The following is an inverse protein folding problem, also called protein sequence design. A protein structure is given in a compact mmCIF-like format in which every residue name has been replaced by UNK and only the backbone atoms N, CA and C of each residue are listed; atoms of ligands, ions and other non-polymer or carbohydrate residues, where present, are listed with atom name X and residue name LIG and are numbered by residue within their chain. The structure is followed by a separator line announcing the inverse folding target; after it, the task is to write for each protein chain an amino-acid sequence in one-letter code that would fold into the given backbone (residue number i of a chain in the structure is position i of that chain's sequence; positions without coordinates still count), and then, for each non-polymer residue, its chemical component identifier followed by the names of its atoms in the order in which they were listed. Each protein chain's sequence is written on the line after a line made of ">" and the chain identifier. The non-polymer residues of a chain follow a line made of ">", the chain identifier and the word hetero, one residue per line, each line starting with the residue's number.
data_IF_673195121019
#
_entry.id   IF_673195121019
#
_cell.length_a   1.000
_cell.length_b   1.000
_cell.length_c   1.000
_cell.angle_alpha   90.00
_cell.angle_beta   90.00
_cell.angle_gamma   90.00
#
_symmetry.space_group_name_H-M   'P 1'
#
loop_
_entity.id
_entity.type
_entity.pdbx_description
1 polymer ?
#
# COMPACT_ATOMS: atom_id res chain seq x y z
N UNK A 1 -17.39 2.09 6.16
CA UNK A 1 -16.14 1.42 6.05
C UNK A 1 -15.68 1.53 4.92
N UNK A 2 -14.91 1.68 4.59
CA UNK A 2 -13.90 1.81 3.58
C UNK A 2 -13.05 3.68 3.39
N UNK A 3 -11.74 3.77 3.88
CA UNK A 3 -11.22 5.00 4.01
C UNK A 3 -10.85 4.82 2.85
N UNK A 4 -11.19 5.27 1.74
CA UNK A 4 -10.81 5.98 0.58
C UNK A 4 -10.08 7.36 0.98
N UNK A 5 -8.57 8.04 1.43
CA UNK A 5 -8.01 8.50 1.88
C UNK A 5 -8.01 9.55 0.62
N UNK A 6 -8.75 10.14 0.14
CA UNK A 6 -8.61 11.35 -0.72
C UNK A 6 -8.92 12.56 -0.06
N UNK A 7 -7.76 12.71 0.86
CA UNK A 7 -7.57 14.36 1.30
C UNK A 7 -6.86 15.05 0.27
N UNK A 8 -7.46 15.48 -0.85
CA UNK A 8 -6.81 16.89 -1.17
C UNK A 8 -8.08 18.04 -1.38
N UNK A 9 -7.99 18.59 0.23
CA UNK A 9 -8.68 19.58 0.21
C UNK A 9 -10.51 19.66 -0.03
N UNK A 10 -10.95 19.07 1.09
CA UNK A 10 -12.43 19.60 1.22
C UNK A 10 -13.35 18.57 1.25
N UNK A 11 -14.89 18.95 2.70
CA UNK A 11 -15.10 17.53 2.53
C UNK A 11 -16.56 17.57 1.12
N UNK A 12 -16.00 17.89 0.32
CA UNK A 12 -16.68 17.88 -1.21
C UNK A 12 -15.94 17.12 -2.28
N UNK A 13 -16.36 16.49 -2.78
CA UNK A 13 -15.81 16.09 -4.23
C UNK A 13 -15.68 17.16 -5.20
N UNK A 14 -14.35 17.19 -5.84
CA UNK A 14 -14.11 18.30 -6.73
C UNK A 14 -14.54 18.11 -8.12
N UNK A 15 -15.85 18.48 -8.37
CA UNK A 15 -16.45 18.00 -9.41
C UNK A 15 -15.64 19.00 -10.63
N UNK A 16 -15.06 18.36 -11.61
CA UNK A 16 -14.46 19.47 -12.46
C UNK A 16 -15.37 19.64 -13.40
N UNK A 17 -15.42 20.81 -13.97
CA UNK A 17 -16.24 21.49 -15.48
C UNK A 17 -15.08 20.50 -16.61
N UNK A 18 -15.78 20.39 -17.91
CA UNK A 18 -14.65 19.90 -18.97
C UNK A 18 -13.41 20.54 -19.23
N UNK A 19 -13.69 21.68 -18.87
CA UNK A 19 -12.24 22.76 -19.48
C UNK A 19 -11.10 22.55 -18.41
N UNK A 20 -11.66 22.13 -17.02
CA UNK A 20 -10.39 21.69 -15.88
C UNK A 20 -10.10 20.23 -15.92
N UNK A 21 -10.86 19.57 -16.92
CA UNK A 21 -10.76 17.62 -16.98
C UNK A 21 -9.40 17.88 -18.21
N UNK A 22 -9.55 18.91 -19.01
CA UNK A 22 -9.00 18.57 -20.32
C UNK A 22 -7.62 19.58 -20.15
N UNK A 23 -7.81 20.49 -19.20
CA UNK A 23 -6.66 21.11 -18.83
C UNK A 23 -5.80 20.51 -17.99
N UNK A 24 -6.44 19.35 -16.67
CA UNK A 24 -5.63 18.55 -16.19
C UNK A 24 -4.96 17.21 -17.28
N UNK A 25 -5.51 17.18 -18.01
CA UNK A 25 -5.09 15.42 -18.95
C UNK A 25 -4.02 16.62 -19.78
N UNK A 26 -4.18 17.69 -20.08
CA UNK A 26 -3.17 18.15 -21.09
C UNK A 26 -1.96 18.48 -20.20
N UNK A 27 -1.88 19.13 -19.10
CA UNK A 27 -1.13 19.49 -18.26
C UNK A 27 -0.11 17.55 -17.76
N UNK A 28 -1.12 16.57 -17.65
CA UNK A 28 -0.20 15.06 -17.32
C UNK A 28 0.86 14.84 -18.54
N UNK A 29 -0.17 15.11 -19.92
CA UNK A 29 0.75 14.66 -20.89
C UNK A 29 1.87 15.54 -20.97
N UNK A 30 1.89 16.93 -20.77
CA UNK A 30 2.92 17.38 -20.86
C UNK A 30 4.25 17.10 -20.08
N UNK A 31 3.25 16.52 -18.80
CA UNK A 31 4.64 16.06 -18.12
C UNK A 31 4.75 14.48 -18.47
N UNK A 32 4.54 13.88 -19.00
CA UNK A 32 4.47 12.57 -19.50
C UNK A 32 5.89 12.86 -20.95
N UNK A 33 5.65 14.04 -21.43
CA UNK A 33 6.39 14.64 -22.78
C UNK A 33 8.26 14.95 -21.88
N UNK A 34 7.73 15.46 -21.03
CA UNK A 34 8.91 15.91 -20.20
C UNK A 34 9.08 15.23 -19.13
N UNK A 35 10.45 13.84 -19.94
CA UNK A 35 10.83 12.42 -19.47
C UNK A 35 11.28 12.60 -18.34
N UNK A 36 11.56 13.65 -17.63
CA UNK A 36 12.65 14.33 -16.31
C UNK A 36 11.37 14.27 -15.12
N UNK A 37 10.21 13.82 -15.37
CA UNK A 37 9.44 13.85 -14.27
C UNK A 37 9.59 11.89 -13.67
N UNK A 38 9.24 10.81 -13.90
CA UNK A 38 9.37 9.61 -14.04
C UNK A 38 10.36 9.15 -13.86
N UNK A 39 11.71 9.64 -14.40
CA UNK A 39 12.54 9.11 -14.17
C UNK A 39 13.68 9.33 -12.81
N UNK A 40 13.18 10.43 -12.28
CA UNK A 40 13.55 10.23 -10.55
C UNK A 40 12.83 9.54 -9.41
N UNK A 41 12.02 8.95 -10.27
CA UNK A 41 11.16 8.38 -9.24
C UNK A 41 11.22 6.66 -9.25
N UNK A 42 11.84 6.38 -10.51
CA UNK A 42 12.23 4.79 -10.66
C UNK A 42 13.79 4.51 -10.30
N UNK A 43 14.45 5.53 -9.85
CA UNK A 43 16.00 4.93 -9.80
C UNK A 43 16.39 5.10 -8.51
N UNK A 44 15.69 5.24 -7.62
CA UNK A 44 15.30 5.30 -5.91
C UNK A 44 16.12 3.60 -6.21
N UNK A 45 17.11 2.71 -5.32
CA UNK A 45 16.89 1.61 -5.72
C UNK A 45 16.15 1.44 -4.31
N UNK A 46 14.58 0.93 -4.42
CA UNK A 46 13.49 0.39 -3.53
C UNK A 46 14.71 -0.36 -2.73
N UNK A 47 15.07 -0.08 -1.43
CA UNK A 47 15.48 -0.89 -0.59
C UNK A 47 14.88 -2.54 -0.65
N UNK A 48 15.54 -3.38 -0.84
CA UNK A 48 15.55 -4.70 -0.64
C UNK A 48 14.49 -4.84 0.76
N UNK A 49 13.09 -3.98 0.84
CA UNK A 49 12.88 -4.41 1.99
C UNK A 49 12.59 -5.88 2.09
N UNK A 50 13.72 -6.78 2.39
CA UNK A 50 13.77 -8.38 1.94
C UNK A 50 12.49 -8.90 2.46
N UNK A 51 12.23 -10.10 1.26
CA UNK A 51 11.02 -10.62 0.81
C UNK A 51 10.73 -11.78 2.23
N UNK A 52 11.10 -11.15 3.66
CA UNK A 52 11.44 -12.16 4.76
C UNK A 52 9.99 -11.62 5.77
N UNK A 53 10.05 -12.41 7.11
CA UNK A 53 8.93 -11.82 7.39
C UNK A 53 9.58 -11.46 8.56
N UNK A 54 8.71 -9.79 8.98
CA UNK A 54 9.12 -8.88 10.16
C UNK A 54 9.39 -9.51 11.50
N UNK A 55 8.64 -10.68 11.73
CA UNK A 55 8.87 -10.86 13.26
C UNK A 55 9.93 -12.00 13.53
N UNK A 56 9.95 -13.03 12.71
CA UNK A 56 10.85 -14.18 12.47
C UNK A 56 12.02 -14.27 12.06
N UNK A 57 12.25 -13.41 10.76
CA UNK A 57 13.13 -13.15 9.70
C UNK A 57 13.73 -14.82 8.94
N UNK A 58 13.08 -15.10 9.74
CA UNK A 58 13.63 -16.55 8.64
C UNK A 58 12.77 -17.53 7.79
N UNK A 59 11.62 -16.85 7.21
CA UNK A 59 10.68 -16.99 6.53
C UNK A 59 9.90 -15.89 5.96
N UNK A 60 9.98 -16.70 4.22
CA UNK A 60 9.25 -15.23 3.38
C UNK A 60 7.70 -14.74 3.84
N UNK A 61 7.47 -13.59 3.38
CA UNK A 61 6.29 -13.31 3.34
C UNK A 61 5.04 -13.31 2.89
N UNK A 62 4.48 -14.45 3.22
CA UNK A 62 3.17 -14.61 2.79
C UNK A 62 1.77 -15.24 3.65
N UNK A 63 1.34 -13.90 4.30
CA UNK A 63 0.66 -13.80 4.91
C UNK A 63 0.13 -12.32 5.03
N UNK A 64 -1.28 -12.22 4.99
CA UNK A 64 -2.11 -11.17 4.86
C UNK A 64 -3.01 -10.63 5.71
N UNK A 65 -2.56 -9.84 6.65
CA UNK A 65 -3.67 -9.72 8.12
C UNK A 65 -4.59 -8.71 7.47
N UNK A 66 -5.95 -9.11 8.19
CA UNK A 66 -6.99 -8.65 8.06
C UNK A 66 -7.36 -7.79 9.40
N UNK A 67 -8.28 -6.55 8.82
CA UNK A 67 -8.70 -6.05 7.44
C UNK A 67 -7.69 -5.00 7.45
N UNK A 68 -6.65 -4.59 7.44
CA UNK A 68 -5.45 -4.08 7.35
C UNK A 68 -5.19 -3.65 5.60
N UNK A 69 -5.06 -5.45 5.21
CA UNK A 69 -4.04 -6.12 4.06
C UNK A 69 -3.06 -6.06 4.18
N UNK A 70 -2.21 -5.60 4.93
CA UNK A 70 -0.98 -5.67 5.55
C UNK A 70 0.05 -6.79 4.69
N UNK A 71 0.95 -7.17 3.54
CA UNK A 71 1.91 -8.38 3.37
C UNK A 71 2.75 -7.98 4.79
N UNK A 72 3.35 -8.89 5.52
CA UNK A 72 4.38 -8.17 6.65
C UNK A 72 4.84 -9.09 7.47
N UNK A 73 4.44 -10.91 7.74
CA UNK A 73 4.61 -12.16 7.97
C UNK A 73 4.47 -13.01 7.18
N UNK A 74 4.94 -14.20 8.20
CA UNK A 74 4.63 -15.93 7.53
C UNK A 74 3.26 -15.99 7.94
N UNK A 75 3.08 -17.40 7.88
CA UNK A 75 2.10 -17.21 7.53
C UNK A 75 1.64 -17.92 9.43
N UNK A 76 2.92 -18.57 9.85
CA UNK A 76 2.95 -18.90 11.19
C UNK A 76 3.58 -17.81 12.27
N UNK A 77 3.67 -16.91 11.99
CA UNK A 77 3.91 -15.18 12.66
C UNK A 77 3.03 -14.67 12.35
N UNK A 78 1.70 -14.95 11.55
CA UNK A 78 0.49 -13.75 11.67
C UNK A 78 -0.43 -14.75 12.24
N UNK A 79 -0.42 -15.84 12.40
CA UNK A 79 -1.21 -16.79 13.23
C UNK A 79 -1.52 -16.54 14.52
N UNK A 80 -0.19 -16.35 14.94
CA UNK A 80 0.86 -16.24 16.56
C UNK A 80 0.07 -15.17 17.06
N UNK A 81 0.05 -13.66 15.88
CA UNK A 81 -0.12 -12.60 16.41
C UNK A 81 -1.69 -12.70 16.51
N UNK A 82 -2.64 -13.23 15.49
CA UNK A 82 -4.17 -13.80 15.83
C UNK A 82 -4.47 -14.10 16.99
N UNK A 83 -3.41 -15.11 17.89
CA UNK A 83 -3.74 -15.76 18.91
C UNK A 83 -3.47 -15.28 19.61
N UNK A 84 -2.77 -14.07 20.32
CA UNK A 84 -2.22 -13.40 20.97
C UNK A 84 -2.87 -11.85 20.88
N UNK A 85 -3.78 -12.16 20.15
CA UNK A 85 -4.81 -10.70 19.75
C UNK A 85 -4.08 -9.35 19.56
N UNK A 86 -2.36 -9.41 19.16
CA UNK A 86 -1.58 -8.65 18.55
C UNK A 86 -2.16 -7.95 17.87
N UNK A 87 -1.69 -6.20 17.71
CA UNK A 87 -2.14 -5.61 16.62
C UNK A 87 -0.70 -5.92 14.98
N UNK A 88 -1.53 -5.41 14.00
CA UNK A 88 -0.41 -5.54 12.88
C UNK A 88 0.75 -4.97 13.06
N UNK A 89 1.99 -5.15 13.08
CA UNK A 89 3.47 -4.59 13.11
C UNK A 89 3.33 -2.94 12.30
N UNK A 90 2.58 -3.23 11.03
CA UNK A 90 3.12 -1.58 10.26
C UNK A 90 1.96 -0.79 10.67
N UNK A 91 0.67 -0.73 11.03
CA UNK A 91 -0.39 -0.28 11.02
C UNK A 91 -1.17 -0.15 12.54
N UNK A 92 -0.82 -1.02 13.35
CA UNK A 92 -1.62 -1.01 15.01
C UNK A 92 -2.64 -1.25 14.50
N UNK A 93 -3.16 -2.13 13.47
CA UNK A 93 -4.64 -2.13 13.23
C UNK A 93 -4.94 -3.63 14.56
N UNK A 94 -5.99 -3.81 14.68
CA UNK A 94 -6.41 -5.35 15.47
C UNK A 94 -6.16 -5.98 13.89
N UNK A 95 -6.19 -7.31 14.35
CA UNK A 95 -6.16 -8.43 13.31
C UNK A 95 -7.15 -8.88 14.15
N UNK A 96 -8.00 -9.51 12.83
CA UNK A 96 -9.09 -10.30 13.16
C UNK A 96 -8.84 -11.74 12.03
N UNK A 97 -8.30 -11.79 10.67
CA UNK A 97 -8.08 -12.61 10.16
C UNK A 97 -6.79 -12.80 9.59
N UNK A 98 -5.81 -13.77 9.17
CA UNK A 98 -4.86 -13.98 8.46
C UNK A 98 -4.76 -14.84 7.22
N UNK A 99 -4.85 -14.80 6.34
CA UNK A 99 -4.75 -15.31 5.25
C UNK A 99 -3.59 -15.67 4.39
N UNK A 100 -3.20 -17.07 4.16
CA UNK A 100 -1.89 -16.64 3.29
C UNK A 100 -2.13 -16.44 1.66
N UNK A 101 -1.33 -16.26 1.37
CA UNK A 101 -1.05 -15.71 -0.35
C UNK A 101 -0.10 -16.49 -0.83
N UNK A 102 -0.63 -17.08 -2.47
CA UNK A 102 0.48 -17.85 -2.82
C UNK A 102 0.90 -16.94 -4.28
N UNK A 103 2.25 -17.39 -5.21
CA UNK A 103 2.14 -16.27 -6.20
C UNK A 103 2.67 -17.39 -7.37
N UNK A 104 1.84 -16.82 -8.44
CA UNK A 104 1.55 -17.83 -9.37
C UNK A 104 2.82 -17.47 -10.54
#
# INVERSE_FOLDING_TARGET
>A
MSRVAFFRSGNEPIVLNEEQREARKAAFLRQLSDKKGIQRRLNVPVPDLGSECVVCMDSHRDCVLHPCHHLCTCINCGRLLLKRQDACPICRRSITNAFRVYHS
#
